data_IF_580692997760
#
_entry.id   IF_580692997760
#
_cell.length_a   1.000
_cell.length_b   1.000
_cell.length_c   1.000
_cell.angle_alpha   90.00
_cell.angle_beta   90.00
_cell.angle_gamma   90.00
#
_symmetry.space_group_name_H-M   'P 1'
#
loop_
_entity.id
_entity.type
_entity.pdbx_description
1 polymer ?
#
# COMPACT_ATOMS: atom_id res chain seq x y z
N UNK A 1 24.94 -2.86 39.63
CA UNK A 1 25.12 -2.96 37.83
C UNK A 1 23.70 -4.19 37.63
N UNK A 2 23.77 -4.96 38.38
CA UNK A 2 22.72 -6.31 38.60
C UNK A 2 21.43 -5.44 38.61
N UNK A 3 20.84 -4.75 39.77
CA UNK A 3 20.14 -4.09 40.42
C UNK A 3 19.31 -3.00 39.33
N UNK A 4 19.83 -2.35 38.77
CA UNK A 4 19.35 -1.71 37.44
C UNK A 4 19.70 -2.00 36.28
N UNK A 5 20.01 -3.43 35.94
CA UNK A 5 19.57 -4.18 34.65
C UNK A 5 18.24 -5.00 35.17
N UNK A 6 17.97 -5.19 36.25
CA UNK A 6 16.70 -6.07 36.92
C UNK A 6 15.34 -4.87 36.89
N UNK A 7 15.87 -3.95 37.25
CA UNK A 7 14.64 -2.51 37.18
C UNK A 7 14.46 -2.58 35.88
N UNK A 8 15.50 -2.51 35.16
CA UNK A 8 15.12 -2.02 33.34
C UNK A 8 14.52 -3.14 32.40
N UNK A 9 14.44 -4.32 33.13
CA UNK A 9 14.07 -5.74 32.55
C UNK A 9 12.50 -5.52 33.04
N UNK A 10 12.12 -5.39 34.68
CA UNK A 10 10.94 -5.16 35.19
C UNK A 10 9.96 -4.35 34.48
N UNK A 11 10.45 -3.03 34.24
CA UNK A 11 9.61 -1.80 33.29
C UNK A 11 9.51 -2.20 32.01
N UNK A 12 10.23 -2.98 31.24
CA UNK A 12 10.43 -3.10 30.28
C UNK A 12 8.79 -4.32 29.96
N UNK A 13 8.74 -5.20 30.90
CA UNK A 13 7.80 -6.49 31.19
C UNK A 13 6.65 -5.64 31.43
N UNK A 14 6.44 -5.08 32.21
CA UNK A 14 5.50 -4.04 32.89
C UNK A 14 4.70 -2.94 31.42
N UNK A 15 5.77 -2.75 30.87
CA UNK A 15 5.23 -1.91 29.70
C UNK A 15 4.70 -2.78 28.47
N UNK A 16 5.17 -3.91 27.98
CA UNK A 16 4.54 -5.02 27.36
C UNK A 16 3.37 -5.29 27.90
N UNK A 17 3.42 -5.71 29.51
CA UNK A 17 1.94 -6.42 29.46
C UNK A 17 0.98 -5.69 29.09
N UNK A 18 1.06 -4.17 30.28
CA UNK A 18 -0.08 -3.13 29.89
C UNK A 18 -0.03 -2.56 28.23
N UNK A 19 0.70 -2.96 27.60
CA UNK A 19 0.51 -2.86 26.24
C UNK A 19 -0.50 -3.98 25.92
N UNK A 20 -0.12 -4.89 26.12
CA UNK A 20 -1.01 -6.52 25.64
C UNK A 20 -2.43 -5.99 26.25
N UNK A 21 -2.83 -6.15 27.57
CA UNK A 21 -3.92 -5.18 28.13
C UNK A 21 -4.99 -4.23 27.37
N UNK A 22 -4.40 -3.05 26.70
CA UNK A 22 -4.63 -2.07 26.44
C UNK A 22 -5.29 -2.63 24.80
N UNK A 23 -4.46 -3.18 24.28
CA UNK A 23 -4.60 -4.22 22.69
C UNK A 23 -5.62 -4.87 22.91
N UNK A 24 -6.11 -5.52 23.65
CA UNK A 24 -7.15 -6.68 23.96
C UNK A 24 -8.25 -6.09 24.19
N UNK A 25 -8.14 -4.46 24.66
CA UNK A 25 -9.11 -3.91 24.94
C UNK A 25 -9.60 -2.86 23.61
N UNK A 26 -8.91 -3.06 22.83
CA UNK A 26 -9.14 -1.99 21.31
C UNK A 26 -9.57 -3.04 20.75
N UNK A 27 -9.31 -4.04 20.49
CA UNK A 27 -9.57 -5.41 19.37
C UNK A 27 -11.66 -5.62 19.84
N UNK A 28 -11.49 -5.09 21.18
CA UNK A 28 -13.25 -5.78 21.54
C UNK A 28 -14.06 -4.91 20.80
N UNK A 29 -13.94 -3.67 20.59
CA UNK A 29 -14.74 -2.70 20.36
C UNK A 29 -15.11 -2.18 18.51
N UNK A 30 -14.59 -2.70 17.49
CA UNK A 30 -14.63 -2.36 16.17
C UNK A 30 -14.62 -3.47 15.07
N UNK A 31 -15.75 -3.30 14.50
CA UNK A 31 -15.97 -4.40 13.38
C UNK A 31 -14.90 -4.28 12.70
N UNK A 32 -13.97 -4.95 12.17
CA UNK A 32 -13.14 -4.34 10.66
C UNK A 32 -14.26 -4.49 9.27
N UNK A 33 -13.80 -3.32 8.95
CA UNK A 33 -14.66 -3.20 7.59
C UNK A 33 -14.23 -4.28 6.42
N UNK A 34 -15.13 -4.32 5.27
CA UNK A 34 -14.87 -5.20 4.61
C UNK A 34 -15.22 -6.79 4.27
N UNK A 35 -14.85 -7.53 4.07
CA UNK A 35 -14.95 -8.83 3.88
C UNK A 35 -13.63 -10.19 3.63
N UNK A 36 -13.87 -11.05 4.28
CA UNK A 36 -12.67 -11.59 4.03
C UNK A 36 -13.17 -12.57 2.94
N UNK A 37 -12.35 -12.97 1.50
CA UNK A 37 -12.79 -13.69 0.51
C UNK A 37 -11.94 -14.66 0.56
N UNK A 38 -12.02 -16.06 -0.03
CA UNK A 38 -11.46 -17.23 -0.17
C UNK A 38 -11.00 -16.63 -1.21
N UNK A 39 -9.66 -17.20 -1.66
CA UNK A 39 -8.62 -17.05 -3.00
C UNK A 39 -8.65 -19.00 -3.70
N UNK A 40 -9.09 -19.36 -2.72
CA UNK A 40 -8.87 -20.88 -3.40
C UNK A 40 -7.31 -21.57 -2.07
N UNK A 41 -7.25 -22.82 -2.70
CA UNK A 41 -5.89 -23.58 -1.88
C UNK A 41 -5.89 -22.91 -0.41
N UNK A 42 -7.47 -22.94 0.56
CA UNK A 42 -6.95 -22.76 1.79
C UNK A 42 -6.82 -21.68 2.19
N UNK A 43 -6.46 -20.60 1.36
CA UNK A 43 -6.13 -19.27 1.02
C UNK A 43 -7.43 -17.60 1.25
N UNK A 44 -7.31 -17.40 1.87
CA UNK A 44 -8.15 -15.56 2.49
C UNK A 44 -7.27 -14.69 2.55
N UNK A 45 -7.86 -13.61 1.37
CA UNK A 45 -7.46 -12.43 2.00
C UNK A 45 -8.70 -11.42 2.11
N UNK A 46 -8.38 -10.37 2.70
CA UNK A 46 -9.28 -9.34 3.32
C UNK A 46 -9.39 -8.06 1.88
N UNK A 47 -10.98 -8.15 1.53
CA UNK A 47 -10.94 -6.90 0.84
C UNK A 47 -11.92 -5.93 1.05
N UNK A 48 -12.21 -4.82 0.55
CA UNK A 48 -12.89 -3.70 0.68
C UNK A 48 -13.48 -2.88 -0.04
N UNK A 49 -14.52 -3.05 -0.59
CA UNK A 49 -14.87 -2.48 -1.89
C UNK A 49 -16.06 -1.39 -1.56
N UNK A 50 -16.14 -0.08 -1.83
CA UNK A 50 -16.90 1.27 -1.72
C UNK A 50 -17.37 1.17 -3.56
N UNK A 51 -18.89 1.66 -3.04
CA UNK A 51 -19.49 2.28 -4.18
C UNK A 51 -20.46 1.12 -4.99
N UNK A 52 -20.97 1.43 -5.62
CA UNK A 52 -22.44 0.49 -6.70
C UNK A 52 -20.98 -0.32 -8.04
N UNK A 53 -21.19 -1.24 -8.21
CA UNK A 53 -20.69 -1.98 -9.58
C UNK A 53 -21.74 -1.17 -10.82
N UNK A 54 -20.90 -0.66 -12.14
CA UNK A 54 -21.05 -0.18 -13.33
C UNK A 54 -20.73 -0.50 -14.14
N UNK A 55 -20.90 0.00 -15.17
CA UNK A 55 -20.03 -0.30 -16.66
C UNK A 55 -18.61 0.39 -16.59
N UNK A 56 -18.67 1.52 -15.66
CA UNK A 56 -17.15 2.27 -15.51
C UNK A 56 -16.35 1.00 -15.16
N UNK A 57 -15.17 1.37 -15.23
CA UNK A 57 -14.10 0.98 -14.19
C UNK A 57 -13.75 1.12 -12.80
N UNK A 58 -13.50 -0.18 -12.48
CA UNK A 58 -13.42 -0.18 -10.69
C UNK A 58 -11.89 0.11 -10.54
N UNK A 59 -11.73 1.14 -9.62
CA UNK A 59 -10.68 1.61 -9.14
C UNK A 59 -9.80 0.85 -8.16
N UNK A 60 -8.57 -0.02 -8.68
CA UNK A 60 -7.96 -1.06 -7.72
C UNK A 60 -6.96 -0.14 -6.65
N UNK A 61 -6.69 -0.30 -5.35
CA UNK A 61 -6.24 0.49 -4.49
C UNK A 61 -4.64 -0.75 -3.80
N UNK A 62 -3.44 -0.63 -4.67
CA UNK A 62 -2.60 -1.20 -4.06
C UNK A 62 -1.67 -0.22 -3.34
N UNK A 63 -1.84 -0.58 -2.30
CA UNK A 63 -0.77 -0.12 -1.07
C UNK A 63 0.86 -0.38 -0.94
N UNK A 64 1.59 0.68 -0.24
CA UNK A 64 3.09 0.90 -0.34
C UNK A 64 3.90 -0.45 0.73
N UNK A 65 4.64 -0.15 1.30
CA UNK A 65 5.34 -0.94 2.15
C UNK A 65 4.52 -0.77 3.41
N UNK A 66 4.22 -2.21 4.35
CA UNK A 66 4.12 -2.17 5.58
C UNK A 66 2.08 -1.08 5.10
N UNK A 67 1.55 -0.95 4.06
CA UNK A 67 0.44 -0.83 3.99
C UNK A 67 -0.45 -1.79 3.46
N UNK A 68 -1.62 -1.41 4.13
CA UNK A 68 -3.00 -2.03 3.43
C UNK A 68 -4.65 -1.52 2.92
N UNK A 69 -5.35 -1.97 3.28
CA UNK A 69 -6.54 -0.91 3.03
C UNK A 69 -6.76 -0.24 3.44
N UNK A 70 -6.56 -0.15 5.11
CA UNK A 70 -6.65 1.17 5.46
C UNK A 70 -6.11 2.57 5.12
N UNK A 71 -5.10 2.15 4.56
CA UNK A 71 -4.30 3.79 4.21
C UNK A 71 -4.65 3.99 3.06
N UNK A 72 -5.85 3.56 2.30
CA UNK A 72 -6.68 4.06 1.47
C UNK A 72 -8.22 4.73 1.42
N UNK A 73 -8.21 4.44 3.23
CA UNK A 73 -9.86 4.76 3.85
C UNK A 73 -10.29 6.61 3.35
N UNK A 74 -9.25 7.19 3.16
CA UNK A 74 -9.47 8.33 2.73
C UNK A 74 -10.02 9.07 1.36
N UNK A 75 -9.63 7.97 0.39
CA UNK A 75 -9.40 7.86 -1.25
C UNK A 75 -10.74 7.01 -1.57
N UNK A 76 -10.67 6.08 -0.55
CA UNK A 76 -12.36 5.52 -0.92
C UNK A 76 -13.64 6.17 -0.84
N UNK A 77 -13.23 7.28 0.31
CA UNK A 77 -14.61 7.72 0.99
C UNK A 77 -14.74 9.32 -0.28
N UNK A 78 -13.32 9.97 -0.41
CA UNK A 78 -13.46 10.53 -1.78
C UNK A 78 -14.24 9.96 -2.87
N UNK A 79 -13.83 8.73 -3.03
CA UNK A 79 -14.23 8.24 -4.65
C UNK A 79 -15.73 8.07 -4.59
N UNK A 80 -16.10 7.78 -3.70
CA UNK A 80 -17.28 7.19 -2.93
C UNK A 80 -18.33 8.28 -2.85
N UNK A 81 -18.16 9.25 -2.46
CA UNK A 81 -18.57 10.73 -2.29
C UNK A 81 -18.51 11.38 -4.30
N UNK A 82 -18.11 10.51 -5.25
CA UNK A 82 -18.45 11.08 -6.45
C UNK A 82 -18.67 9.87 -7.53
N UNK A 83 -19.57 9.06 -6.72
CA UNK A 83 -20.06 7.49 -7.20
C UNK A 83 -18.71 6.77 -7.89
N UNK A 84 -17.84 7.06 -7.41
CA UNK A 84 -16.91 5.87 -8.30
C UNK A 84 -16.40 4.98 -7.37
N UNK A 85 -16.94 3.46 -7.65
CA UNK A 85 -16.25 2.00 -6.96
C UNK A 85 -14.68 1.89 -7.04
N UNK A 86 -14.37 1.23 -5.73
CA UNK A 86 -13.40 1.34 -5.81
C UNK A 86 -13.33 0.02 -4.74
N UNK A 87 -12.23 -0.62 -4.84
CA UNK A 87 -11.54 -1.79 -3.99
C UNK A 87 -10.76 -1.52 -3.52
N UNK A 88 -9.99 -1.17 -2.32
CA UNK A 88 -8.94 -1.50 -1.54
C UNK A 88 -8.97 -3.40 -0.73
N UNK A 89 -7.43 -3.99 -1.11
CA UNK A 89 -7.39 -5.53 0.07
C UNK A 89 -5.70 -5.42 0.46
N UNK A 90 -6.10 -6.33 1.32
CA UNK A 90 -4.71 -6.57 2.59
C UNK A 90 -4.37 -7.79 2.00
N UNK A 91 -2.56 -7.20 1.13
CA UNK A 91 -1.85 -8.73 1.26
C UNK A 91 -1.78 -9.58 2.08
N UNK A 92 -1.43 -10.97 1.50
CA UNK A 92 -1.37 -12.00 2.72
C UNK A 92 -0.59 -11.67 4.07
N UNK A 93 -0.53 -11.78 5.01
CA UNK A 93 -0.28 -11.73 6.21
C UNK A 93 -0.28 -10.13 6.82
N UNK A 94 -0.90 -8.79 6.05
CA UNK A 94 -1.14 -7.63 6.30
C UNK A 94 -2.85 -7.56 6.33
N UNK A 95 -2.52 -6.23 7.38
CA UNK A 95 -4.00 -5.56 8.24
C UNK A 95 -4.72 -6.99 8.67
N UNK A 96 -6.21 -7.54 8.01
CA UNK A 96 -6.79 -8.18 7.99
C UNK A 96 -6.63 -9.62 7.72
N UNK A 97 -5.77 -9.62 6.32
CA UNK A 97 -6.00 -10.60 5.72
C UNK A 97 -4.89 -12.19 6.64
N UNK A 98 -4.85 -13.07 6.79
CA UNK A 98 -3.84 -14.46 7.29
C UNK A 98 -2.80 -14.42 6.92
N UNK A 99 -1.60 -14.52 7.25
CA UNK A 99 -0.43 -15.11 6.87
C UNK A 99 -0.80 -16.55 5.98
N UNK A 100 0.03 -16.44 4.81
CA UNK A 100 -0.04 -17.61 4.13
C UNK A 100 1.59 -17.74 3.80
N UNK A 101 1.92 -19.08 3.83
CA UNK A 101 3.23 -19.57 3.21
C UNK A 101 3.23 -19.56 1.85
N UNK A 102 4.78 -19.46 1.37
CA UNK A 102 5.50 -19.20 0.25
C UNK A 102 6.04 -18.15 -0.27
N UNK A 103 5.95 -17.48 -1.22
CA UNK A 103 6.88 -16.51 -2.35
C UNK A 103 6.12 -15.25 -1.58
N UNK A 104 6.67 -14.19 -1.51
CA UNK A 104 5.84 -12.65 -1.29
C UNK A 104 6.80 -11.58 -2.26
N UNK A 105 6.79 -12.52 -3.46
CA UNK A 105 7.58 -11.72 -4.29
C UNK A 105 6.10 -11.05 -4.97
N UNK A 106 6.43 -9.78 -6.75
CA UNK A 106 5.43 -9.15 -6.86
C UNK A 106 4.67 -9.73 -7.68
N UNK A 107 4.85 -11.22 -8.25
CA UNK A 107 4.52 -12.06 -9.09
C UNK A 107 3.78 -13.08 -8.53
N UNK A 108 3.53 -13.15 -7.15
CA UNK A 108 3.17 -14.22 -6.20
C UNK A 108 1.43 -13.28 -5.64
N UNK A 109 2.58 -12.06 -5.54
CA UNK A 109 1.46 -10.57 -5.15
C UNK A 109 -0.19 -10.42 -6.40
N UNK A 110 0.87 -10.58 -7.36
CA UNK A 110 0.14 -10.25 -9.00
C UNK A 110 -1.05 -11.83 -8.68
N UNK A 111 -0.48 -12.38 -8.75
CA UNK A 111 -1.23 -14.02 -8.67
C UNK A 111 -2.33 -13.92 -7.88
N UNK A 112 -1.82 -13.40 -6.44
CA UNK A 112 -3.19 -13.74 -5.73
C UNK A 112 -4.11 -12.45 -5.68
N UNK A 113 -3.97 -11.09 -5.94
CA UNK A 113 -4.83 -9.95 -6.61
C UNK A 113 -5.77 -10.73 -7.66
N UNK A 114 -5.60 -11.13 -8.53
CA UNK A 114 -6.01 -11.85 -9.74
C UNK A 114 -7.06 -13.23 -9.52
N UNK A 115 -6.69 -13.55 -8.92
CA UNK A 115 -7.77 -14.54 -7.88
C UNK A 115 -8.56 -13.94 -7.01
N UNK A 116 -7.97 -13.40 -6.33
CA UNK A 116 -9.21 -11.96 -5.52
C UNK A 116 -10.42 -11.39 -6.32
N UNK A 117 -9.96 -10.93 -6.81
CA UNK A 117 -10.79 -10.19 -7.69
C UNK A 117 -12.02 -11.03 -8.76
N UNK A 118 -11.56 -11.80 -9.18
CA UNK A 118 -11.90 -13.52 -9.74
C UNK A 118 -13.19 -13.80 -8.57
N UNK A 119 -12.76 -14.10 -7.61
CA UNK A 119 -13.42 -14.37 -6.38
C UNK A 119 -14.38 -13.87 -5.69
N UNK A 120 -13.99 -12.45 -6.01
CA UNK A 120 -15.00 -11.42 -5.12
C UNK A 120 -16.30 -10.52 -6.98
N UNK A 121 -15.97 -11.07 -7.74
CA UNK A 121 -17.43 -11.07 -8.69
C UNK A 121 -16.64 -9.83 -9.53
N UNK A 122 -15.52 -9.43 -9.67
CA UNK A 122 -14.71 -7.99 -10.08
C UNK A 122 -14.24 -8.24 -11.61
N UNK A 123 -14.52 -7.88 -12.83
CA UNK A 123 -14.44 -8.88 -13.89
C UNK A 123 -13.76 -7.50 -13.81
N UNK A 124 -13.42 -6.34 -13.87
CA UNK A 124 -12.64 -5.17 -14.35
C UNK A 124 -13.53 -4.35 -15.54
N UNK A 125 -12.99 -3.26 -16.59
CA UNK A 125 -11.47 -3.54 -16.28
C UNK A 125 -11.53 -2.65 -15.23
N UNK A 126 -10.25 -2.38 -15.19
CA UNK A 126 -9.91 -1.67 -13.65
C UNK A 126 -8.74 -0.37 -13.80
N UNK A 127 -9.37 0.53 -13.09
CA UNK A 127 -7.45 2.19 -12.92
C UNK A 127 -7.46 1.28 -11.81
N UNK A 128 -6.00 1.08 -11.78
CA UNK A 128 -5.02 0.45 -11.04
C UNK A 128 -4.40 1.53 -10.41
N UNK A 129 -4.15 1.95 -9.23
CA UNK A 129 -3.52 2.83 -8.67
C UNK A 129 -2.73 2.54 -7.13
N UNK A 130 -1.64 2.74 -7.62
CA UNK A 130 -0.25 1.83 -6.61
C UNK A 130 0.42 3.13 -5.79
N UNK A 131 0.52 2.89 -4.84
CA UNK A 131 1.02 3.88 -3.83
C UNK A 131 2.70 3.24 -3.75
N UNK A 132 4.14 4.01 -3.21
CA UNK A 132 4.99 3.63 -3.14
C UNK A 132 5.71 2.45 -3.99
N UNK A 133 6.12 1.66 -3.24
CA UNK A 133 6.10 -0.23 -3.53
C UNK A 133 5.15 -0.92 -4.62
N UNK A 134 3.50 -0.29 -4.16
CA UNK A 134 2.53 -0.99 -4.68
C UNK A 134 2.43 -0.58 -5.86
N UNK A 135 3.42 0.70 -6.52
CA UNK A 135 3.96 1.44 -8.05
C UNK A 135 4.23 -0.05 -8.87
N UNK A 136 5.78 -0.81 -8.36
CA UNK A 136 6.11 -2.22 -9.10
C UNK A 136 4.96 -3.10 -8.92
N UNK A 137 3.93 -3.24 -8.22
CA UNK A 137 2.58 -4.26 -7.98
C UNK A 137 1.72 -4.38 -8.94
N UNK A 138 1.37 -2.91 -8.86
CA UNK A 138 0.35 -2.52 -10.02
C UNK A 138 0.98 -2.56 -11.71
N UNK A 139 2.24 -2.16 -11.99
CA UNK A 139 3.08 -2.41 -13.04
C UNK A 139 2.87 -3.95 -13.39
N UNK A 140 3.30 -4.60 -12.94
CA UNK A 140 3.22 -5.94 -12.95
C UNK A 140 2.21 -7.01 -13.28
N UNK A 141 1.17 -6.14 -12.43
CA UNK A 141 -0.05 -7.21 -12.59
C UNK A 141 -0.64 -6.21 -13.83
N UNK A 142 -0.69 -5.07 -14.25
CA UNK A 142 -1.05 -4.45 -15.73
C UNK A 142 -0.13 -5.21 -16.70
N UNK A 143 1.57 -5.54 -16.94
CA UNK A 143 1.47 -6.46 -17.81
C UNK A 143 1.13 -7.70 -17.53
N UNK A 144 0.58 -8.19 -16.83
CA UNK A 144 0.42 -9.95 -16.86
C UNK A 144 -1.19 -9.79 -17.41
N UNK A 145 -1.91 -8.39 -17.19
CA UNK A 145 -3.24 -8.90 -17.17
C UNK A 145 -3.67 -7.86 -18.22
N UNK A 146 -3.22 -7.14 -19.40
CA UNK A 146 -3.32 -5.86 -20.21
C UNK A 146 -4.83 -5.75 -20.67
N UNK A 147 -5.52 -6.64 -21.20
CA UNK A 147 -7.10 -6.52 -21.47
C UNK A 147 -7.82 -6.16 -20.18
N UNK A 148 -7.64 -6.06 -19.28
CA UNK A 148 -8.51 -5.98 -17.85
C UNK A 148 -7.93 -4.76 -17.77
N UNK A 149 -7.35 -3.49 -18.20
CA UNK A 149 -6.73 -2.75 -17.49
C UNK A 149 -6.83 -1.54 -18.49
N UNK A 150 -7.81 -0.33 -17.80
CA UNK A 150 -8.53 0.41 -18.66
C UNK A 150 -7.39 1.92 -18.21
N UNK A 151 -6.71 1.66 -17.41
CA UNK A 151 -5.38 2.62 -16.67
C UNK A 151 -4.59 2.66 -15.97
N UNK A 152 -3.66 3.12 -15.37
CA UNK A 152 -2.91 3.64 -13.94
C UNK A 152 -2.74 4.88 -13.57
N UNK A 153 -2.53 4.83 -12.12
CA UNK A 153 -2.27 5.79 -11.39
C UNK A 153 -0.84 5.82 -10.59
N UNK A 154 0.07 6.46 -10.69
CA UNK A 154 0.88 6.11 -9.39
C UNK A 154 1.47 7.16 -8.50
N UNK A 155 1.36 6.57 -7.50
CA UNK A 155 0.91 7.34 -6.44
C UNK A 155 2.75 7.86 -5.54
N UNK A 156 2.62 8.78 -5.59
CA UNK A 156 4.14 9.11 -5.40
C UNK A 156 5.65 7.55 -5.22
N UNK A 157 5.13 6.90 -6.28
CA UNK A 157 5.50 5.34 -6.16
C UNK A 157 7.02 5.33 -7.03
N UNK A 158 7.53 4.58 -6.70
CA UNK A 158 9.15 3.79 -7.52
C UNK A 158 8.76 3.37 -8.49
N UNK A 159 8.63 3.80 -10.19
CA UNK A 159 8.72 2.81 -11.06
C UNK A 159 9.60 1.37 -11.05
N UNK A 160 8.74 0.55 -12.12
CA UNK A 160 10.40 -0.58 -11.85
C UNK A 160 12.03 -0.50 -12.15
N UNK A 161 12.04 0.96 -13.06
CA UNK A 161 13.47 1.16 -13.35
C UNK A 161 13.79 1.92 -12.22
N UNK A 162 13.56 2.16 -11.17
CA UNK A 162 14.01 2.62 -10.29
C UNK A 162 15.26 1.83 -9.60
N UNK A 163 14.84 0.79 -9.37
CA UNK A 163 15.79 -0.61 -8.69
C UNK A 163 16.52 -1.00 -9.80
N UNK A 164 16.81 -0.34 -10.78
CA UNK A 164 18.55 -0.29 -11.73
C UNK A 164 19.64 1.01 -11.22
N UNK A 165 18.98 1.92 -10.43
CA UNK A 165 19.90 2.76 -9.83
C UNK A 165 20.53 2.54 -8.48
N UNK A 166 21.75 2.41 -8.49
CA UNK A 166 22.62 2.07 -7.20
C UNK A 166 21.98 2.43 -5.81
N UNK A 167 21.74 3.75 -6.14
CA UNK A 167 21.42 4.32 -4.77
C UNK A 167 20.08 4.22 -4.17
N UNK A 168 19.12 4.34 -5.26
CA UNK A 168 17.91 3.46 -5.08
C UNK A 168 18.17 2.24 -3.92
N UNK A 169 18.66 1.64 -4.24
CA UNK A 169 19.05 -0.20 -4.02
C UNK A 169 19.15 -0.10 -2.71
N UNK A 170 20.66 0.95 -2.49
CA UNK A 170 21.10 1.20 -1.30
C UNK A 170 20.07 1.55 -0.23
N UNK A 171 19.06 2.58 -0.99
CA UNK A 171 18.24 2.93 0.17
C UNK A 171 16.94 1.35 0.68
N UNK A 172 16.94 1.38 -1.17
CA UNK A 172 15.75 -0.46 -0.47
C UNK A 172 16.64 -1.76 0.61
N UNK A 173 18.09 -1.90 0.82
CA UNK A 173 18.11 -2.62 1.46
C UNK A 173 18.86 -1.88 2.82
N UNK A 174 18.93 -0.74 3.06
CA UNK A 174 18.86 -0.52 4.32
C UNK A 174 17.60 -0.28 5.01
N UNK A 175 16.43 0.34 4.37
CA UNK A 175 14.85 0.11 4.85
C UNK A 175 14.41 -1.35 4.95
N UNK A 176 15.32 -2.29 4.33
CA UNK A 176 14.58 -3.83 4.70
C UNK A 176 15.40 -3.90 6.43
N UNK A 177 16.82 -3.59 6.38
CA UNK A 177 17.37 -3.94 7.82
C UNK A 177 16.49 -3.56 8.57
N UNK A 178 16.18 -2.29 8.46
CA UNK A 178 15.22 -1.59 9.31
C UNK A 178 13.53 -2.01 9.99
N UNK A 179 13.25 -2.63 8.40
CA UNK A 179 11.76 -2.98 8.77
C UNK A 179 12.21 -4.20 9.38
N UNK A 180 12.99 -5.28 9.23
CA UNK A 180 13.52 -6.40 9.96
C UNK A 180 13.25 -6.23 11.65
N UNK A 181 14.00 -5.02 11.74
CA UNK A 181 14.86 -4.88 13.28
C UNK A 181 13.05 -4.70 13.96
N UNK A 182 12.32 -3.34 13.24
CA UNK A 182 10.69 -3.39 13.63
C UNK A 182 10.14 -4.24 13.66
N UNK A 183 10.01 -5.27 12.71
CA UNK A 183 9.40 -6.80 12.76
C UNK A 183 9.48 -7.42 13.97
N UNK A 184 11.14 -6.89 14.63
CA UNK A 184 11.43 -7.90 16.15
C UNK A 184 10.76 -7.21 17.02
N UNK A 185 10.81 -5.93 16.92
CA UNK A 185 10.69 -5.14 17.88
C UNK A 185 8.81 -5.46 18.34
N UNK A 186 8.04 -5.17 17.05
CA UNK A 186 6.43 -5.52 17.06
C UNK A 186 6.08 -6.51 17.78
N UNK A 187 7.04 -7.93 17.19
CA UNK A 187 7.18 -9.21 18.02
C UNK A 187 7.20 -9.98 19.40
N UNK A 188 8.31 -8.84 20.07
CA UNK A 188 8.36 -8.53 21.39
C UNK A 188 7.18 -7.84 22.29
N UNK A 189 6.38 -7.14 21.31
CA UNK A 189 5.17 -6.47 21.80
C UNK A 189 5.32 -4.78 21.94
N UNK A 190 7.17 -4.78 22.17
CA UNK A 190 7.29 -3.11 21.88
C UNK A 190 6.58 -2.26 21.94
N UNK A 191 5.68 -2.52 20.39
CA UNK A 191 5.04 -1.48 19.62
C UNK A 191 3.41 -1.35 20.28
N UNK A 192 2.81 -2.31 21.44
CA UNK A 192 1.67 -2.13 21.71
C UNK A 192 1.18 -1.31 22.54
N UNK A 193 1.83 -0.63 23.02
CA UNK A 193 1.68 0.47 24.11
C UNK A 193 1.11 1.69 23.13
N UNK A 194 1.53 1.76 21.93
CA UNK A 194 1.78 2.61 20.99
C UNK A 194 0.76 2.82 20.53
N UNK A 195 -0.03 1.83 20.64
CA UNK A 195 -2.15 2.04 19.42
C UNK A 195 -2.69 3.20 20.31
N UNK A 196 -2.50 3.33 21.36
CA UNK A 196 -3.06 4.70 21.61
C UNK A 196 -2.94 5.96 21.70
N UNK A 197 -1.68 5.84 20.78
CA UNK A 197 -0.75 7.07 20.31
C UNK A 197 -1.26 7.74 18.94
N UNK A 198 -1.07 8.31 18.65
CA UNK A 198 -1.19 9.19 16.71
C UNK A 198 0.06 9.09 16.19
N UNK A 199 1.25 8.17 16.81
CA UNK A 199 2.83 7.92 16.13
C UNK A 199 2.99 7.00 14.98
N UNK A 200 1.86 6.35 14.80
CA UNK A 200 1.27 4.89 13.97
C UNK A 200 0.67 5.70 12.86
N UNK A 201 -0.25 6.83 13.17
CA UNK A 201 -1.11 7.46 12.09
C UNK A 201 -0.46 8.98 11.62
N UNK A 202 0.26 9.53 11.11
CA UNK A 202 1.12 10.58 10.56
C UNK A 202 0.35 10.35 8.71
N UNK A 203 -0.68 9.87 8.40
CA UNK A 203 -1.55 10.25 7.01
C UNK A 203 -2.58 10.98 7.11
N UNK A 204 -3.22 11.03 8.13
CA UNK A 204 -4.26 11.73 8.20
C UNK A 204 -5.72 10.83 7.83
N UNK A 205 -5.64 9.63 8.19
CA UNK A 205 -6.63 8.79 7.62
C UNK A 205 -8.08 9.01 8.54
N UNK A 206 -9.34 8.62 8.17
CA UNK A 206 -10.81 8.67 8.65
C UNK A 206 -10.19 7.88 9.86
N UNK A 207 -11.59 7.96 11.21
CA UNK A 207 -11.26 7.60 12.36
C UNK A 207 -11.02 6.57 12.27
N UNK A 208 -12.15 5.69 11.79
CA UNK A 208 -11.54 3.78 11.66
C UNK A 208 -10.38 3.43 10.92
N UNK A 209 -10.56 4.02 9.76
CA UNK A 209 -8.81 3.37 9.41
C UNK A 209 -7.71 3.76 9.95
N UNK A 210 -7.70 4.74 10.81
CA UNK A 210 -6.30 5.24 11.70
C UNK A 210 -6.73 4.33 12.77
N UNK A 211 -7.83 3.88 13.33
CA UNK A 211 -7.68 2.89 14.11
C UNK A 211 -7.29 1.46 13.98
N UNK A 212 -7.62 1.18 13.00
CA UNK A 212 -7.06 0.12 11.69
C UNK A 212 -5.54 -0.35 11.67
N UNK A 213 -5.45 1.12 10.99
CA UNK A 213 -3.47 1.44 10.69
C UNK A 213 -2.90 1.32 12.45
N UNK A 214 -3.29 2.06 13.63
CA UNK A 214 -2.79 1.70 14.35
C UNK A 214 -2.30 0.46 15.71
N UNK A 215 -3.79 -0.31 14.75
CA UNK A 215 -3.77 -1.87 15.41
C UNK A 215 -2.54 -3.22 14.29
N UNK A 216 -2.33 -2.40 13.51
CA UNK A 216 -1.93 -3.10 12.40
C UNK A 216 0.03 -2.30 12.98
N UNK A 217 -0.05 -1.89 12.61
CA UNK A 217 1.49 -0.72 13.40
C UNK A 217 2.12 -2.22 14.48
N UNK A 218 0.99 -2.07 15.87
CA UNK A 218 1.35 -2.95 16.96
C UNK A 218 1.58 -4.08 16.93
N UNK A 219 1.32 -4.92 15.46
CA UNK A 219 0.95 -6.33 15.34
C UNK A 219 2.09 -6.98 14.67
N UNK A 220 3.22 -7.45 15.77
CA UNK A 220 4.44 -8.08 14.95
C UNK A 220 3.86 -9.42 14.00
N UNK A 221 2.70 -10.11 13.35
CA UNK A 221 2.72 -10.72 12.47
C UNK A 221 2.92 -9.58 11.19
N UNK A 222 2.14 -9.01 11.17
CA UNK A 222 2.09 -7.38 9.99
C UNK A 222 3.18 -6.99 9.91
N UNK A 223 4.09 -6.42 10.53
CA UNK A 223 5.41 -6.20 10.81
C UNK A 223 6.23 -7.18 9.85
N UNK A 224 6.26 -8.47 10.42
CA UNK A 224 7.14 -9.53 9.88
C UNK A 224 6.79 -9.97 8.38
N UNK A 225 5.48 -9.19 7.85
CA UNK A 225 5.35 -10.48 6.79
C UNK A 225 5.45 -8.61 5.85
N UNK A 226 5.28 -7.55 6.14
CA UNK A 226 5.46 -6.38 5.60
C UNK A 226 7.24 -5.88 5.22
N UNK A 227 8.02 -6.79 6.25
CA UNK A 227 9.68 -7.17 6.34
C UNK A 227 10.03 -7.61 5.12
N UNK A 228 9.14 -8.81 5.07
CA UNK A 228 9.73 -9.85 3.98
C UNK A 228 9.38 -9.23 2.29
N UNK A 229 8.37 -7.93 2.38
CA UNK A 229 7.77 -8.27 1.14
C UNK A 229 8.95 -6.88 0.57
N UNK A 230 9.11 -5.86 1.91
CA UNK A 230 10.41 -4.93 1.37
C UNK A 230 11.72 -5.74 1.07
N UNK A 231 12.02 -6.78 1.77
CA UNK A 231 13.23 -7.76 1.59
C UNK A 231 13.00 -8.49 0.03
N UNK A 232 11.63 -8.25 -0.29
CA UNK A 232 11.22 -8.95 -2.01
C UNK A 232 10.99 -7.55 -2.94
N UNK A 233 11.06 -6.74 -2.62
CA UNK A 233 10.96 -5.37 -3.67
C UNK A 233 12.01 -5.31 -4.80
N UNK A 234 13.18 -5.62 -4.51
CA UNK A 234 14.08 -5.82 -5.81
C UNK A 234 13.16 -6.58 -6.79
N UNK A 235 13.44 -7.85 -6.04
CA UNK A 235 12.31 -8.53 -6.77
C UNK A 235 11.39 -8.55 -7.82
N UNK A 236 10.78 -8.02 -7.29
CA UNK A 236 8.90 -7.60 -8.03
C UNK A 236 9.25 -6.68 -8.72
N UNK A 237 10.29 -5.71 -8.85
CA UNK A 237 10.96 -4.71 -9.98
C UNK A 237 11.59 -5.16 -10.87
N UNK A 238 12.72 -6.14 -10.81
CA UNK A 238 13.12 -6.94 -11.69
C UNK A 238 11.47 -8.06 -12.41
N UNK A 239 10.83 -8.60 -12.11
CA UNK A 239 9.92 -8.99 -12.60
C UNK A 239 8.95 -8.45 -13.27
N UNK A 240 8.41 -7.11 -12.93
CA UNK A 240 7.96 -6.31 -13.86
C UNK A 240 8.72 -5.91 -14.95
N UNK A 241 10.03 -5.45 -14.95
CA UNK A 241 10.79 -4.89 -15.87
C UNK A 241 10.91 -6.35 -16.85
N UNK A 242 10.88 -7.61 -16.59
CA UNK A 242 11.21 -8.94 -17.77
C UNK A 242 9.96 -9.06 -18.48
N UNK A 243 8.79 -8.46 -17.82
CA UNK A 243 7.97 -8.25 -18.90
C UNK A 243 7.62 -7.66 -19.81
N UNK A 244 8.34 -6.23 -20.00
CA UNK A 244 8.68 -5.32 -20.96
C UNK A 244 7.99 -4.19 -20.47
N UNK A 245 7.49 -3.58 -20.91
CA UNK A 245 6.94 -2.23 -20.83
C UNK A 245 5.37 -2.26 -20.91
N UNK A 246 4.73 -0.83 -20.05
CA UNK A 246 3.28 -0.98 -20.46
C UNK A 246 3.05 -0.30 -22.05
N UNK A 247 1.72 -0.46 -22.14
CA UNK A 247 1.43 -0.12 -23.56
C UNK A 247 1.44 1.65 -23.78
N UNK A 248 1.88 2.35 -24.81
CA UNK A 248 1.96 3.68 -24.67
C UNK A 248 0.58 4.29 -25.03
N UNK A 249 -0.58 3.59 -25.05
CA UNK A 249 -1.75 3.49 -25.52
C UNK A 249 -2.39 4.08 -23.95
N UNK A 250 -2.25 2.83 -23.19
CA UNK A 250 -2.42 3.11 -21.82
C UNK A 250 -2.67 4.61 -21.04
N UNK A 251 -3.28 5.04 -20.11
CA UNK A 251 -3.68 6.09 -20.07
C UNK A 251 -2.97 5.77 -18.42
N UNK A 252 -2.07 6.77 -18.29
CA UNK A 252 -1.25 6.78 -16.64
C UNK A 252 -1.41 7.99 -15.99
N UNK A 253 -1.01 8.58 -15.32
CA UNK A 253 -0.95 9.45 -14.51
C UNK A 253 -0.15 8.98 -13.15
N UNK A 254 1.14 10.06 -12.39
CA UNK A 254 1.74 10.11 -11.59
C UNK A 254 1.08 11.35 -11.14
N UNK A 255 1.34 10.79 -9.68
CA UNK A 255 0.91 12.39 -8.54
C UNK A 255 1.93 11.66 -7.39
N UNK A 256 3.26 13.28 -7.67
CA UNK A 256 4.17 13.27 -6.22
C UNK A 256 3.72 13.65 -5.48
N UNK A 257 4.34 13.80 -4.17
CA UNK A 257 4.52 14.31 -3.00
C UNK A 257 6.16 15.18 -2.60
N UNK A 258 5.94 16.78 -1.89
CA UNK A 258 6.62 17.00 -1.47
C UNK A 258 7.90 18.16 -2.39
N UNK A 259 8.35 19.03 -1.99
CA UNK A 259 9.41 19.66 -2.81
C UNK A 259 10.34 18.86 -3.96
N UNK A 260 10.31 19.42 -5.48
CA UNK A 260 11.19 19.11 -6.28
C UNK A 260 12.78 19.96 -6.44
N UNK A 261 13.45 19.37 -5.15
CA UNK A 261 14.59 20.35 -5.12
C UNK A 261 15.68 19.16 -4.46
N UNK A 262 17.01 19.98 -4.55
CA UNK A 262 18.28 18.58 -4.62
C UNK A 262 18.10 17.51 -5.18
N UNK A 263 18.60 16.38 -4.44
CA UNK A 263 18.42 14.80 -4.97
C UNK A 263 17.10 14.37 -5.10
N UNK A 264 16.25 15.78 -4.60
CA UNK A 264 14.31 15.09 -5.10
C UNK A 264 14.20 15.77 -6.47
N UNK A 265 14.81 16.38 -7.21
CA UNK A 265 14.40 16.41 -8.08
C UNK A 265 14.78 15.50 -9.35
N UNK A 266 15.80 15.02 -9.51
CA UNK A 266 16.17 13.68 -10.47
C UNK A 266 15.44 12.68 -9.76
N UNK A 267 14.93 12.32 -8.56
CA UNK A 267 14.27 11.19 -8.14
C UNK A 267 12.56 11.43 -8.72
N UNK A 268 12.02 12.59 -9.00
CA UNK A 268 10.45 13.25 -9.39
C UNK A 268 10.85 12.93 -11.25
N UNK A 269 11.95 13.02 -11.65
CA UNK A 269 12.00 12.84 -12.66
C UNK A 269 11.86 10.89 -13.51
N UNK A 270 12.24 10.77 -12.17
CA UNK A 270 12.45 8.94 -12.57
C UNK A 270 10.74 8.82 -12.38
N UNK A 271 10.11 9.36 -11.13
CA UNK A 271 8.71 8.82 -10.92
C UNK A 271 7.94 9.22 -12.10
N UNK A 272 7.98 10.46 -12.29
CA UNK A 272 7.27 10.63 -13.93
C UNK A 272 7.38 9.96 -15.00
N UNK A 273 8.84 9.16 -15.43
CA UNK A 273 8.68 8.28 -16.77
C UNK A 273 7.32 7.22 -17.13
N UNK A 274 6.85 6.93 -16.06
CA UNK A 274 5.35 5.70 -16.97
C UNK A 274 4.69 7.11 -17.54
N UNK A 275 4.14 8.12 -16.94
CA UNK A 275 3.30 9.14 -17.60
C UNK A 275 4.10 9.85 -18.73
N UNK A 276 5.53 10.36 -19.12
CA UNK A 276 5.83 10.62 -20.29
C UNK A 276 5.92 9.37 -20.89
N UNK A 277 5.81 8.61 -21.06
CA UNK A 277 5.94 6.76 -21.83
C UNK A 277 4.50 6.92 -22.45
N UNK A 278 3.43 7.28 -21.83
CA UNK A 278 2.32 7.26 -22.24
C UNK A 278 1.79 8.52 -23.32
N UNK A 279 0.45 7.93 -24.26
CA UNK A 279 -0.11 8.85 -25.08
C UNK A 279 -0.65 10.19 -24.32
N UNK A 280 -1.19 9.35 -23.40
CA UNK A 280 -2.41 10.11 -22.09
C UNK A 280 -1.56 9.94 -21.05
N UNK A 281 -0.52 11.04 -20.71
CA UNK A 281 0.14 10.76 -19.83
C UNK A 281 -0.35 11.95 -19.35
N UNK A 282 -0.70 12.17 -17.40
CA UNK A 282 -0.55 13.31 -16.19
C UNK A 282 0.31 13.23 -15.23
N UNK A 283 0.39 14.51 -15.14
CA UNK A 283 1.93 14.56 -13.94
C UNK A 283 1.26 15.90 -12.90
N UNK A 284 0.71 15.39 -11.80
CA UNK A 284 0.28 16.15 -10.54
C UNK A 284 1.87 16.20 -9.64
N UNK A 285 1.92 17.30 -9.43
CA UNK A 285 3.47 17.85 -8.57
C UNK A 285 2.32 18.34 -6.68
N UNK A 286 2.52 17.66 -5.56
CA UNK A 286 1.62 18.45 -4.53
C UNK A 286 3.09 18.94 -3.39
N UNK A 287 3.35 19.68 -3.43
CA UNK A 287 4.76 20.55 -2.72
C UNK A 287 4.46 20.38 -1.27
N UNK A 288 3.11 20.53 -0.72
CA UNK A 288 2.83 20.94 0.62
C UNK A 288 2.51 19.25 1.29
N UNK A 289 2.69 18.20 0.40
CA UNK A 289 2.04 16.73 0.86
C UNK A 289 3.57 16.62 1.27
N UNK A 290 3.79 15.16 1.68
CA UNK A 290 4.68 14.48 2.65
C UNK A 290 4.50 12.82 1.70
N UNK A 291 4.89 11.92 1.61
CA UNK A 291 4.98 10.68 1.16
C UNK A 291 3.84 9.97 1.54
N UNK A 292 3.24 10.25 2.93
CA UNK A 292 2.51 9.38 3.64
C UNK A 292 1.41 10.32 3.68
N UNK A 293 1.74 11.59 3.75
CA UNK A 293 0.12 12.35 4.08
C UNK A 293 -0.71 12.52 2.87
N UNK A 294 0.06 12.22 1.50
CA UNK A 294 -0.55 12.66 0.27
C UNK A 294 -1.84 11.71 0.23
N UNK A 295 -2.13 10.23 1.39
CA UNK A 295 -2.95 9.57 0.93
C UNK A 295 -3.92 9.89 1.90
N UNK A 296 -4.08 10.81 2.60
CA UNK A 296 -4.93 11.41 3.95
C UNK A 296 -5.81 12.46 3.50
N UNK A 297 -6.92 12.69 4.10
CA UNK A 297 -7.91 13.37 3.61
C UNK A 297 -7.57 15.03 3.32
N UNK A 298 -6.49 15.40 3.75
CA UNK A 298 -6.25 16.46 2.77
C UNK A 298 -6.06 16.61 1.75
N UNK A 299 -5.39 15.39 1.29
CA UNK A 299 -4.55 15.46 0.04
C UNK A 299 -5.46 14.41 -1.70
N UNK A 300 -6.18 13.79 -0.78
CA UNK A 300 -6.81 12.44 -1.21
C UNK A 300 -7.33 13.20 -2.91
N UNK A 301 -7.95 14.18 -2.38
CA UNK A 301 -8.52 14.75 -4.05
C UNK A 301 -7.70 15.06 -4.84
N UNK A 302 -6.23 14.95 -4.62
CA UNK A 302 -5.41 15.25 -6.00
C UNK A 302 -5.59 13.88 -6.30
N UNK A 303 -5.27 12.42 -5.82
CA UNK A 303 -5.07 11.14 -6.40
C UNK A 303 -6.68 10.80 -6.91
N UNK A 304 -8.12 11.64 -6.62
CA UNK A 304 -9.25 11.06 -7.13
C UNK A 304 -8.99 11.82 -8.64
N UNK A 305 -8.56 13.21 -8.79
CA UNK A 305 -8.23 14.09 -9.88
C UNK A 305 -7.91 13.29 -10.69
N UNK A 306 -6.71 12.86 -10.67
CA UNK A 306 -5.46 11.75 -11.70
C UNK A 306 -6.16 10.66 -12.25
N UNK A 307 -7.62 9.72 -10.84
CA UNK A 307 -8.38 8.69 -11.41
C UNK A 307 -9.24 9.35 -12.56
N UNK A 308 -10.25 10.47 -12.37
CA UNK A 308 -10.56 11.36 -13.17
C UNK A 308 -10.09 11.31 -14.59
N UNK A 309 -8.96 11.78 -14.59
CA UNK A 309 -8.19 12.28 -15.77
C UNK A 309 -8.35 10.78 -16.37
N UNK A 310 -7.42 9.93 -15.83
CA UNK A 310 -7.40 8.21 -16.23
C UNK A 310 -8.53 8.04 -16.68
N UNK A 311 -9.19 7.55 -16.32
CA UNK A 311 -10.94 7.36 -16.46
C UNK A 311 -11.61 8.08 -17.74
N UNK A 312 -11.12 9.54 -18.11
CA UNK A 312 -11.55 10.42 -19.42
C UNK A 312 -10.98 9.61 -20.11
N UNK A 313 -9.73 9.56 -20.55
CA UNK A 313 -9.10 9.24 -21.13
C UNK A 313 -8.91 7.49 -21.54
N UNK A 314 -9.15 6.58 -20.73
CA UNK A 314 -9.91 5.93 -21.51
C UNK A 314 -10.91 5.36 -21.61
N UNK A 315 -11.39 6.43 -21.88
CA UNK A 315 -13.08 6.35 -22.76
C UNK A 315 -12.66 6.54 -24.51
N UNK A 316 -12.01 7.13 -24.52
CA UNK A 316 -11.32 7.88 -25.96
C UNK A 316 -10.91 6.97 -27.16
#
# INVERSE_FOLDING_TARGET
>A
MLRVLSAAVLIVLGYIALGGVMSAAAQSSDKVRGQMVDIGHGRQLHLICEGTSSAAPTVLLEAGAFGFSADWGAVQQALLAKGIRSCAYDRAGLGASPFAAGARDGLAISQDLEALMTAANEPGPFILVGHSMGGAYVTLFALRNPQKIAGLVMVDAAPPIANTIKQVNGFVSAFGRAARLAAFGASMGLFKPLVWTNLADKIGLPPQASAEKRRAFASGAHNRAAAEEVAQWPKAAEQARALGKLDPALPVAVVTAGPATGIRKDWKQIQIMPARESRSGFVHHITDASHNTLLGQAYSGNIVQAIEEVAAAARR
#
